data_IF_470167129159
#
_entry.id   IF_470167129159
#
_cell.length_a   1.000
_cell.length_b   1.000
_cell.length_c   1.000
_cell.angle_alpha   90.00
_cell.angle_beta   90.00
_cell.angle_gamma   90.00
#
_symmetry.space_group_name_H-M   'P 1'
#
loop_
_entity.id
_entity.type
_entity.pdbx_description
1 polymer ?
#
# COMPACT_ATOMS: atom_id res chain seq x y z
N UNK A 1 -1.30 -1.64 -42.80
CA UNK A 1 -2.49 -2.28 -41.63
C UNK A 1 -2.13 -2.20 -40.64
N UNK A 2 -1.06 -3.64 -40.24
CA UNK A 2 -0.65 -4.32 -39.19
C UNK A 2 0.52 -3.32 -38.60
N UNK A 3 0.91 -2.17 -38.80
CA UNK A 3 1.57 -1.23 -38.28
C UNK A 3 0.93 -0.38 -37.13
N UNK A 4 -0.51 0.21 -37.60
CA UNK A 4 -1.13 1.26 -37.44
C UNK A 4 -1.97 0.32 -35.97
N UNK A 5 -2.20 -0.74 -35.51
CA UNK A 5 -2.99 -1.67 -34.89
C UNK A 5 -2.11 -1.78 -34.21
N UNK A 6 -0.66 -1.97 -33.97
CA UNK A 6 0.42 -1.91 -33.00
C UNK A 6 1.01 -1.23 -32.15
N UNK A 7 0.67 0.07 -32.79
CA UNK A 7 0.99 1.25 -32.15
C UNK A 7 -0.18 1.73 -30.92
N UNK A 8 -1.77 1.56 -31.81
CA UNK A 8 -2.76 1.53 -30.98
C UNK A 8 -2.76 0.29 -29.60
N UNK A 9 -1.89 -0.74 -29.36
CA UNK A 9 -2.09 -1.15 -28.58
C UNK A 9 -0.83 -1.11 -27.93
N UNK A 10 0.36 -0.40 -27.80
CA UNK A 10 1.39 0.40 -27.26
C UNK A 10 1.19 1.74 -26.55
N UNK A 11 0.16 2.40 -27.03
CA UNK A 11 -0.03 3.81 -26.58
C UNK A 11 -1.26 3.14 -25.66
N UNK A 12 -1.67 1.85 -25.66
CA UNK A 12 -2.91 1.70 -24.32
C UNK A 12 -2.59 1.36 -23.74
N UNK A 13 -0.93 0.17 -23.58
CA UNK A 13 -0.91 -0.18 -22.89
C UNK A 13 0.01 0.52 -21.85
N UNK A 14 0.16 1.85 -22.28
CA UNK A 14 1.49 2.59 -21.70
C UNK A 14 0.38 3.19 -20.75
N UNK A 15 -0.57 4.05 -21.07
CA UNK A 15 -1.53 4.66 -20.51
C UNK A 15 -1.96 3.56 -19.12
N UNK A 16 -2.55 2.17 -19.86
CA UNK A 16 -2.97 1.28 -18.10
C UNK A 16 -2.07 0.89 -17.64
N UNK A 17 -0.33 1.11 -17.65
CA UNK A 17 0.45 -0.02 -16.79
C UNK A 17 0.65 1.77 -15.99
N UNK A 18 1.17 2.81 -16.45
CA UNK A 18 1.27 4.15 -15.57
C UNK A 18 0.02 4.43 -14.97
N UNK A 19 -0.72 4.00 -15.17
CA UNK A 19 -2.25 4.59 -14.22
C UNK A 19 -2.32 3.86 -12.44
N UNK A 20 -2.38 2.32 -13.29
CA UNK A 20 -2.43 1.40 -12.24
C UNK A 20 -0.62 1.30 -11.18
N UNK A 21 0.45 1.95 -11.39
CA UNK A 21 0.90 2.20 -10.48
C UNK A 21 1.54 3.74 -9.65
N UNK A 22 0.92 4.71 -10.89
CA UNK A 22 0.54 6.15 -9.90
C UNK A 22 -0.33 5.82 -8.56
N UNK A 23 -1.74 4.80 -8.69
CA UNK A 23 -2.75 4.47 -8.28
C UNK A 23 -1.81 3.84 -6.74
N UNK A 24 -1.47 2.99 -6.83
CA UNK A 24 -0.10 2.08 -5.52
C UNK A 24 0.58 3.49 -5.00
N UNK A 25 1.12 4.20 -5.87
CA UNK A 25 2.33 4.84 -5.75
C UNK A 25 1.88 6.49 -4.43
N UNK A 26 0.90 6.70 -5.38
CA UNK A 26 -0.39 7.76 -4.27
C UNK A 26 -0.64 7.26 -3.20
N UNK A 27 -1.36 5.86 -2.89
CA UNK A 27 -2.32 5.35 -1.83
C UNK A 27 -0.93 5.04 -1.03
N UNK A 28 0.09 4.39 -1.27
CA UNK A 28 1.10 4.33 -0.85
C UNK A 28 2.01 5.35 0.20
N UNK A 29 2.39 6.71 -0.83
CA UNK A 29 2.24 8.04 0.04
C UNK A 29 1.42 8.68 0.88
N UNK A 30 0.16 7.76 0.44
CA UNK A 30 -0.88 8.57 1.82
C UNK A 30 -1.07 7.95 3.12
N UNK A 31 -0.81 6.17 3.05
CA UNK A 31 -0.74 5.55 4.24
C UNK A 31 0.32 6.14 4.78
N UNK A 32 1.52 5.74 4.37
CA UNK A 32 2.86 5.87 4.87
C UNK A 32 3.16 7.18 5.71
N UNK A 33 2.77 8.33 4.56
CA UNK A 33 3.14 9.46 5.47
C UNK A 33 1.66 9.84 6.11
N UNK A 34 0.87 9.34 6.37
CA UNK A 34 -0.31 9.46 7.55
C UNK A 34 0.17 8.82 8.54
N UNK A 35 0.61 7.55 8.65
CA UNK A 35 1.04 6.73 9.73
C UNK A 35 2.09 7.99 10.35
N UNK A 36 3.47 8.27 9.29
CA UNK A 36 4.47 8.89 10.22
C UNK A 36 4.17 10.24 10.80
N UNK A 37 2.87 10.71 10.14
CA UNK A 37 2.58 12.40 10.47
C UNK A 37 2.02 12.12 12.10
N UNK A 38 1.13 10.87 11.89
CA UNK A 38 0.78 10.37 13.33
C UNK A 38 1.90 10.27 14.58
N UNK A 39 3.30 9.81 13.86
CA UNK A 39 4.12 9.18 14.59
C UNK A 39 4.98 10.73 15.20
N UNK A 40 4.32 12.22 14.56
CA UNK A 40 5.30 13.26 15.08
C UNK A 40 4.28 13.70 16.21
N UNK A 41 5.33 13.89 17.35
CA UNK A 41 4.69 14.52 18.44
C UNK A 41 3.91 16.23 18.43
N UNK A 42 2.47 16.20 18.73
CA UNK A 42 2.22 16.82 19.27
C UNK A 42 2.68 18.02 20.27
N UNK A 43 3.19 18.99 19.94
CA UNK A 43 3.83 19.93 20.80
C UNK A 43 2.34 21.51 21.08
N UNK A 44 2.19 21.55 22.33
CA UNK A 44 1.43 22.98 23.06
C UNK A 44 2.15 23.77 22.84
N UNK A 45 1.15 24.43 22.25
CA UNK A 45 2.25 26.37 22.51
C UNK A 45 1.65 26.73 23.77
N UNK A 46 1.61 26.55 24.34
CA UNK A 46 1.85 26.72 25.95
C UNK A 46 3.01 26.39 26.64
N UNK A 47 3.73 27.52 27.29
CA UNK A 47 4.70 26.65 28.72
C UNK A 47 4.44 26.66 29.78
N UNK A 48 5.29 25.44 30.54
CA UNK A 48 5.07 24.93 31.70
C UNK A 48 5.41 26.30 32.57
N UNK A 49 5.43 26.13 34.01
CA UNK A 49 5.73 27.10 35.06
C UNK A 49 7.48 27.11 34.93
N UNK A 50 8.25 25.69 34.30
CA UNK A 50 9.34 25.83 34.22
C UNK A 50 10.04 26.53 32.84
N UNK A 51 8.68 26.97 32.13
CA UNK A 51 9.70 27.80 30.66
C UNK A 51 9.67 26.46 29.45
N UNK A 52 9.07 25.23 29.62
CA UNK A 52 9.37 24.01 28.95
C UNK A 52 8.04 23.85 28.15
N UNK A 53 8.13 23.45 27.22
CA UNK A 53 6.92 22.97 26.22
C UNK A 53 6.33 21.84 26.60
N UNK A 54 5.01 22.00 27.14
CA UNK A 54 4.22 20.54 28.07
C UNK A 54 3.60 19.66 26.15
N UNK A 55 4.44 18.62 26.85
CA UNK A 55 4.54 17.40 25.71
C UNK A 55 3.04 16.86 25.94
N UNK A 56 1.97 16.80 25.22
CA UNK A 56 1.22 16.35 25.11
C UNK A 56 0.68 14.65 24.13
N UNK A 57 1.65 14.51 23.92
CA UNK A 57 2.14 13.05 23.32
C UNK A 57 2.01 13.10 21.70
N UNK A 58 1.50 11.82 21.14
CA UNK A 58 1.43 11.57 19.94
C UNK A 58 0.58 11.50 19.00
N UNK A 59 0.16 11.53 18.05
CA UNK A 59 -0.87 11.16 17.26
C UNK A 59 -1.20 10.15 17.53
N UNK A 60 -0.69 8.65 17.56
CA UNK A 60 -1.04 7.67 18.75
C UNK A 60 -1.71 6.96 19.94
N UNK A 61 -0.96 7.92 20.82
CA UNK A 61 -1.24 7.65 22.11
C UNK A 61 -0.88 9.64 22.22
N UNK A 62 -2.24 9.63 23.46
CA UNK A 62 -2.33 11.00 24.28
C UNK A 62 -1.68 10.89 25.64
N UNK A 63 -0.16 11.85 26.21
CA UNK A 63 0.27 11.34 27.12
C UNK A 63 -0.46 13.05 28.15
N UNK A 64 -1.50 12.18 28.76
CA UNK A 64 -2.25 13.39 29.83
C UNK A 64 -1.33 14.04 31.28
N UNK A 65 -0.63 12.78 31.50
CA UNK A 65 -0.07 12.67 33.06
C UNK A 65 0.57 13.92 33.44
N UNK A 66 1.34 14.11 32.22
CA UNK A 66 1.92 15.64 32.74
C UNK A 66 1.00 17.04 32.59
N UNK A 67 -0.19 16.94 31.99
CA UNK A 67 -0.90 17.71 31.83
C UNK A 67 -1.89 17.89 32.82
N UNK A 68 -2.04 16.99 33.35
CA UNK A 68 -2.77 16.91 34.85
C UNK A 68 -2.19 17.30 35.82
N UNK A 69 -0.84 17.20 36.35
CA UNK A 69 -0.17 17.40 37.68
C UNK A 69 -0.27 19.04 37.66
N UNK A 70 0.22 19.68 36.57
CA UNK A 70 -0.14 21.28 36.32
C UNK A 70 -1.37 21.70 36.19
N UNK A 71 -2.52 20.75 35.64
CA UNK A 71 -3.44 21.60 36.54
C UNK A 71 -4.28 21.65 37.61
N UNK A 72 -3.87 20.31 38.29
CA UNK A 72 -3.46 20.08 39.82
C UNK A 72 -2.94 21.48 40.35
N UNK A 73 -1.95 22.04 40.05
CA UNK A 73 -0.62 22.69 41.15
C UNK A 73 -1.09 23.96 40.67
N UNK A 74 -1.72 24.37 38.86
CA UNK A 74 -2.31 25.70 39.19
C UNK A 74 -3.71 25.87 40.01
N UNK A 75 -4.38 24.97 39.65
CA UNK A 75 -5.72 24.96 40.84
C UNK A 75 -5.41 25.45 42.30
N UNK A 76 -4.03 24.88 42.48
CA UNK A 76 -3.65 25.25 44.16
C UNK A 76 -3.46 26.29 44.48
N UNK A 77 -3.11 26.90 43.12
CA UNK A 77 -2.18 28.70 43.26
C UNK A 77 -3.63 29.55 43.07
N UNK A 78 -3.90 30.37 44.21
CA UNK A 78 -4.77 31.65 44.38
C UNK A 78 -5.11 32.66 43.08
N UNK A 79 -4.17 33.02 42.50
CA UNK A 79 -4.28 33.96 41.46
C UNK A 79 -3.30 33.53 40.44
N UNK A 80 -3.82 32.30 39.51
CA UNK A 80 -3.84 32.14 38.92
C UNK A 80 -5.15 31.45 38.11
N UNK A 81 -5.70 31.68 36.72
CA UNK A 81 -7.06 31.16 36.74
C UNK A 81 -6.66 29.42 36.04
N UNK A 82 -7.53 28.71 36.26
CA UNK A 82 -7.70 27.55 36.17
C UNK A 82 -7.41 27.20 34.69
N UNK A 83 -6.48 27.16 34.13
CA UNK A 83 -6.23 26.70 32.95
C UNK A 83 -6.44 25.66 32.61
N UNK A 84 -6.99 24.78 32.02
CA UNK A 84 -7.28 23.04 31.73
C UNK A 84 -6.19 23.01 30.59
N UNK A 85 -4.93 22.56 31.05
CA UNK A 85 -3.68 21.81 29.74
C UNK A 85 -4.16 20.76 29.23
N UNK A 86 -5.50 20.18 29.93
CA UNK A 86 -5.68 18.63 29.36
C UNK A 86 -6.68 18.99 28.63
N UNK A 87 -7.59 19.76 28.32
CA UNK A 87 -8.17 20.48 27.18
C UNK A 87 -7.51 20.50 26.10
N UNK A 88 -6.66 21.77 26.11
CA UNK A 88 -5.67 22.23 25.10
C UNK A 88 -5.40 21.25 24.78
N UNK A 89 -4.44 20.14 25.48
CA UNK A 89 -3.77 18.82 24.67
C UNK A 89 -4.49 18.15 23.96
N UNK A 90 -6.14 17.68 24.11
CA UNK A 90 -7.20 17.07 23.70
C UNK A 90 -7.49 17.90 22.19
N UNK A 91 -7.69 19.11 22.76
CA UNK A 91 -8.08 19.92 21.13
C UNK A 91 -6.80 20.08 19.88
N UNK A 92 -5.94 20.00 20.45
CA UNK A 92 -4.73 20.07 19.16
C UNK A 92 -4.55 18.00 18.58
N UNK A 93 -5.09 17.60 19.61
CA UNK A 93 -4.66 15.79 19.26
C UNK A 93 -5.65 15.93 18.54
N UNK A 94 -7.24 16.58 18.69
CA UNK A 94 -8.11 16.10 17.90
C UNK A 94 -7.85 16.93 16.46
N UNK A 95 -7.46 18.24 16.22
CA UNK A 95 -7.24 19.12 15.10
C UNK A 95 -6.54 18.21 14.50
N UNK A 96 -5.12 17.49 14.53
CA UNK A 96 -4.38 16.68 14.21
C UNK A 96 -5.11 15.44 13.22
N UNK A 97 -5.47 14.56 14.11
CA UNK A 97 -6.07 13.79 13.92
C UNK A 97 -7.93 13.94 13.12
N UNK A 98 -8.36 14.95 13.10
CA UNK A 98 -8.78 15.69 11.63
C UNK A 98 -8.68 15.57 10.64
N UNK A 99 -7.51 15.35 9.95
CA UNK A 99 -7.04 15.48 8.70
C UNK A 99 -6.51 14.27 8.36
N UNK A 100 -5.49 13.75 9.64
CA UNK A 100 -4.37 12.86 9.34
C UNK A 100 -4.83 11.44 9.58
N UNK A 101 -6.41 11.42 10.19
CA UNK A 101 -7.01 9.85 10.00
C UNK A 101 -7.90 10.04 8.73
N UNK A 102 -8.41 10.66 8.56
CA UNK A 102 -8.58 10.86 6.83
C UNK A 102 -7.90 10.29 5.75
N UNK A 103 -6.66 11.01 5.56
CA UNK A 103 -5.48 10.91 4.88
C UNK A 103 -5.18 9.24 4.57
N UNK A 104 -4.88 8.51 5.87
CA UNK A 104 -4.46 7.98 6.38
C UNK A 104 -5.57 6.32 5.34
N UNK A 105 -7.20 6.75 6.05
CA UNK A 105 -8.12 5.99 5.77
C UNK A 105 -8.25 6.12 4.18
N UNK A 106 -7.97 7.24 3.60
CA UNK A 106 -7.98 7.00 1.83
C UNK A 106 -7.13 6.24 1.42
N UNK A 107 -5.52 6.29 1.65
CA UNK A 107 -4.54 5.39 1.56
C UNK A 107 -5.06 4.08 1.55
N UNK A 108 -5.44 3.41 2.45
CA UNK A 108 -5.34 2.47 2.76
C UNK A 108 -7.04 1.62 2.19
N UNK A 109 -8.02 2.75 1.56
CA UNK A 109 -8.69 2.24 0.60
C UNK A 109 -8.36 2.11 -0.68
N UNK A 110 -7.17 2.79 -1.42
CA UNK A 110 -6.78 2.22 -2.72
C UNK A 110 -6.14 1.82 -2.73
N UNK A 111 -5.22 1.02 -1.81
CA UNK A 111 -4.13 0.10 -1.61
C UNK A 111 -4.83 -1.26 -1.42
N UNK A 112 -6.00 -1.38 -0.35
CA UNK A 112 -6.68 -2.97 -0.13
C UNK A 112 -7.38 -3.29 -1.41
N UNK A 113 -7.96 -2.81 -2.60
CA UNK A 113 -8.55 -3.76 -3.25
C UNK A 113 -7.31 -3.79 -4.57
N UNK A 114 -6.28 -3.23 -4.49
CA UNK A 114 -4.81 -3.89 -5.39
C UNK A 114 -4.45 -5.10 -4.98
N UNK A 115 -4.34 -4.89 -3.36
CA UNK A 115 -3.92 -6.23 -2.27
C UNK A 115 -4.41 -7.20 -2.57
N UNK A 116 -5.29 -6.79 -2.96
CA UNK A 116 -6.45 -8.08 -2.49
C UNK A 116 -6.57 -8.94 -3.92
N UNK A 117 -7.01 -7.96 -5.33
CA UNK A 117 -6.28 -8.96 -6.60
C UNK A 117 -5.31 -9.48 -6.59
N UNK A 118 -4.26 -8.96 -6.06
CA UNK A 118 -3.01 -9.57 -6.24
C UNK A 118 -2.97 -10.88 -5.40
N UNK A 119 -3.36 -10.80 -4.04
CA UNK A 119 -3.63 -12.08 -3.30
C UNK A 119 -4.54 -13.17 -4.02
N UNK A 120 -5.45 -12.63 -4.62
CA UNK A 120 -6.08 -13.31 -5.15
C UNK A 120 -6.05 -13.91 -7.15
N UNK A 121 -4.93 -13.11 -7.48
CA UNK A 121 -4.48 -13.04 -8.83
C UNK A 121 -3.44 -14.65 -8.56
N UNK A 122 -2.86 -14.52 -7.64
CA UNK A 122 -1.66 -15.49 -7.12
C UNK A 122 -2.53 -17.13 -6.72
N UNK A 123 -3.48 -17.20 -6.82
CA UNK A 123 -4.48 -18.46 -6.98
C UNK A 123 -4.61 -18.84 -8.31
N UNK A 124 -4.24 -18.08 -9.14
CA UNK A 124 -4.15 -18.84 -10.24
C UNK A 124 -2.88 -19.42 -10.65
N UNK A 125 -2.64 -20.20 -9.97
CA UNK A 125 -2.22 -21.61 -10.37
C UNK A 125 -2.57 -22.78 -10.66
N UNK A 126 -2.38 -22.77 -12.08
CA UNK A 126 -3.34 -23.77 -13.12
C UNK A 126 -3.84 -24.94 -11.84
N UNK A 127 -4.44 -25.34 -11.26
CA UNK A 127 -4.61 -26.32 -10.03
C UNK A 127 -4.44 -27.55 -11.25
N UNK A 128 -3.18 -28.30 -11.27
CA UNK A 128 -3.06 -29.46 -11.90
C UNK A 128 -4.07 -30.48 -11.28
N UNK A 129 -5.47 -31.10 -12.00
CA UNK A 129 -6.45 -31.64 -11.42
C UNK A 129 -6.98 -31.52 -10.53
N UNK A 130 -8.81 -31.95 -10.66
CA UNK A 130 -8.78 -33.15 -10.54
C UNK A 130 -9.55 -33.83 -11.81
N UNK A 131 -8.79 -34.76 -12.27
CA UNK A 131 -9.13 -35.55 -13.25
C UNK A 131 -10.32 -35.23 -14.41
N UNK A 132 -9.73 -34.83 -14.98
CA UNK A 132 -10.23 -34.69 -16.42
C UNK A 132 -10.09 -35.63 -17.30
N UNK A 133 -10.76 -36.58 -17.70
CA UNK A 133 -10.78 -37.81 -18.90
C UNK A 133 -10.45 -37.23 -20.02
N UNK A 134 -9.27 -37.23 -20.41
CA UNK A 134 -8.68 -36.73 -21.86
C UNK A 134 -9.67 -37.65 -22.65
N UNK A 135 -10.54 -37.60 -23.50
CA UNK A 135 -10.79 -38.26 -24.50
C UNK A 135 -9.60 -39.10 -24.90
N UNK A 136 -9.47 -40.13 -25.40
CA UNK A 136 -8.11 -41.38 -25.62
C UNK A 136 -8.33 -40.70 -26.76
N UNK A 137 -6.87 -40.02 -27.43
CA UNK A 137 -6.61 -39.33 -28.06
C UNK A 137 -6.78 -40.76 -29.23
N UNK A 138 -7.58 -40.19 -30.75
CA UNK A 138 -7.99 -40.74 -31.46
C UNK A 138 -6.43 -41.13 -32.40
N UNK A 139 -6.45 -42.34 -32.67
CA UNK A 139 -4.74 -42.41 -33.40
C UNK A 139 -4.61 -41.43 -35.03
N UNK A 140 -5.62 -40.41 -35.15
CA UNK A 140 -5.24 -39.66 -36.37
C UNK A 140 -4.23 -38.18 -35.36
N UNK A 141 -4.86 -38.15 -34.54
CA UNK A 141 -4.26 -37.20 -33.13
C UNK A 141 -3.05 -37.25 -32.57
N UNK A 142 -2.66 -38.87 -32.34
CA UNK A 142 -1.35 -39.26 -32.18
C UNK A 142 -0.51 -38.88 -33.14
N UNK A 143 -1.17 -39.14 -34.51
CA UNK A 143 -0.47 -39.64 -35.68
C UNK A 143 0.21 -38.31 -36.47
N UNK A 144 -0.75 -36.84 -35.80
CA UNK A 144 -0.58 -35.57 -36.43
C UNK A 144 0.69 -35.12 -35.37
N UNK A 145 0.90 -35.51 -34.15
CA UNK A 145 1.64 -34.99 -33.09
C UNK A 145 2.71 -35.58 -33.42
N UNK A 146 3.05 -36.78 -33.48
CA UNK A 146 3.96 -37.42 -33.94
C UNK A 146 4.89 -36.62 -35.28
N UNK A 147 3.97 -36.22 -36.52
CA UNK A 147 4.87 -35.63 -37.32
C UNK A 147 5.09 -34.55 -37.21
N UNK A 148 4.02 -33.65 -36.44
CA UNK A 148 4.21 -32.47 -35.69
C UNK A 148 6.01 -32.18 -35.16
N UNK A 149 6.30 -33.29 -34.16
CA UNK A 149 7.50 -33.40 -33.77
C UNK A 149 8.04 -33.53 -34.72
N UNK A 150 8.04 -34.47 -35.27
CA UNK A 150 9.42 -34.88 -36.49
C UNK A 150 9.58 -33.33 -37.06
N UNK A 151 8.91 -33.13 -37.73
CA UNK A 151 8.73 -31.75 -38.44
C UNK A 151 9.87 -30.77 -37.04
N UNK A 152 9.39 -30.72 -36.39
CA UNK A 152 10.24 -29.27 -35.53
C UNK A 152 10.90 -29.75 -35.06
N UNK A 153 11.62 -30.86 -34.96
CA UNK A 153 12.91 -31.81 -34.82
C UNK A 153 13.48 -31.33 -36.26
N UNK A 154 13.54 -31.59 -37.27
CA UNK A 154 14.00 -31.68 -38.55
C UNK A 154 14.70 -29.79 -38.73
N UNK A 155 13.35 -28.93 -37.76
CA UNK A 155 14.09 -27.05 -38.48
C UNK A 155 14.94 -27.02 -36.94
N UNK A 156 15.13 -28.14 -36.15
CA UNK A 156 16.31 -27.37 -35.08
C UNK A 156 17.91 -27.27 -36.08
N UNK A 157 18.24 -26.00 -36.01
CA UNK A 157 19.57 -26.02 -36.54
C UNK A 157 20.27 -26.55 -35.75
N UNK A 158 21.11 -27.28 -36.35
CA UNK A 158 22.55 -28.09 -35.94
C UNK A 158 23.20 -27.15 -34.86
N UNK A 159 23.86 -27.44 -33.39
CA UNK A 159 24.45 -26.54 -32.58
C UNK A 159 25.69 -26.49 -33.28
N UNK A 160 26.36 -25.92 -33.49
CA UNK A 160 27.43 -25.24 -34.49
C UNK A 160 28.86 -25.52 -33.35
N UNK A 161 29.06 -26.58 -33.73
CA UNK A 161 30.61 -26.90 -32.83
C UNK A 161 31.53 -26.10 -32.62
N UNK A 162 31.45 -25.35 -31.62
CA UNK A 162 32.03 -24.20 -31.99
C UNK A 162 33.81 -25.23 -30.22
N UNK A 163 34.55 -25.73 -31.51
CA UNK A 163 35.55 -26.43 -30.82
C UNK A 163 36.57 -25.43 -31.90
N UNK A 164 37.41 -24.99 -31.11
CA UNK A 164 38.97 -24.41 -31.31
C UNK A 164 39.03 -23.55 -33.14
#
# INVERSE_FOLDING_TARGET
>A
MQQAEQNWRMERSEKTITRGWLAVLIGTALLVGGLVALCFPVFLGSYDKYGLQIKCGNGYHAELLQASLDDQESASAPTHPATSYVDQCNSALAHRRAWIVPVAVAGALILVPDLVAWARGGSTQPAAGPHEWSPEPTETELHEAALLDRRWRSHRPRPSDTTL
#
